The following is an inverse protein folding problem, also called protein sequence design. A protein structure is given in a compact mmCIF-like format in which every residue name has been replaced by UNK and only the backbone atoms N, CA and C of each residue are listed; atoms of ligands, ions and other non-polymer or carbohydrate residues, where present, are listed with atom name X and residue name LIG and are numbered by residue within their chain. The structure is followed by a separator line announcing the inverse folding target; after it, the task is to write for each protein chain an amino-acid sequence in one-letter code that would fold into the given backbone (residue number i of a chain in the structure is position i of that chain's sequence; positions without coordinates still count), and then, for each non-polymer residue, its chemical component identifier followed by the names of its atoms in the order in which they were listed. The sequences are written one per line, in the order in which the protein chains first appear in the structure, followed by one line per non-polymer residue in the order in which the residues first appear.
data_IF_097937197306
#
_entry.id   IF_097937197306
#
_cell.length_a   1.000
_cell.length_b   1.000
_cell.length_c   1.000
_cell.angle_alpha   90.00
_cell.angle_beta   90.00
_cell.angle_gamma   90.00
#
_symmetry.space_group_name_H-M   'P 1'
#
loop_
_entity.id
_entity.type
_entity.pdbx_description
1 polymer ?
#
# COMPACT_ATOMS: atom_id res chain seq x y z
N UNK A 1 -0.24 -11.55 13.83
CA UNK A 1 -0.30 -10.17 12.18
C UNK A 1 -0.84 -11.71 11.69
N UNK A 2 -1.73 -11.71 11.02
CA UNK A 2 -2.25 -12.26 9.75
C UNK A 2 -1.49 -11.71 8.45
N UNK A 3 -0.52 -12.82 7.76
CA UNK A 3 0.12 -12.59 6.42
C UNK A 3 -0.17 -13.79 5.87
N UNK A 4 -1.12 -14.25 5.35
CA UNK A 4 -1.59 -14.79 4.19
C UNK A 4 -2.55 -13.93 3.74
N UNK A 5 -2.23 -14.16 2.24
CA UNK A 5 -3.10 -13.07 1.27
C UNK A 5 -4.14 -13.77 1.38
N UNK A 6 -4.36 -15.06 1.15
CA UNK A 6 -5.58 -15.68 0.40
C UNK A 6 -6.59 -15.77 1.60
N UNK A 7 -6.63 -15.70 3.05
CA UNK A 7 -7.23 -15.75 4.02
C UNK A 7 -7.43 -13.85 4.00
N UNK A 8 -6.83 -13.05 3.98
CA UNK A 8 -6.68 -11.53 3.86
C UNK A 8 -8.06 -10.88 2.75
N UNK A 9 -7.79 -11.85 1.47
CA UNK A 9 -8.79 -11.96 1.02
C UNK A 9 -9.94 -12.05 0.90
N UNK A 10 -10.20 -13.31 1.68
CA UNK A 10 -11.29 -13.46 2.06
C UNK A 10 -11.92 -12.85 3.03
N UNK A 11 -11.03 -12.07 3.71
CA UNK A 11 -11.77 -11.27 5.01
C UNK A 11 -12.27 -9.83 4.33
N UNK A 12 -11.35 -9.62 3.84
CA UNK A 12 -11.67 -7.98 2.74
C UNK A 12 -12.83 -7.52 2.59
N UNK A 13 -13.80 -8.40 1.87
CA UNK A 13 -15.23 -8.30 1.66
C UNK A 13 -16.00 -8.21 3.07
N UNK A 14 -16.08 -9.06 4.05
CA UNK A 14 -16.33 -8.96 5.14
C UNK A 14 -16.51 -8.07 6.21
N UNK A 15 -14.90 -7.22 6.19
CA UNK A 15 -14.58 -5.87 6.58
C UNK A 15 -15.22 -4.54 5.96
N UNK A 16 -15.79 -4.77 4.79
CA UNK A 16 -15.86 -3.32 4.17
C UNK A 16 -16.83 -1.89 4.37
N UNK A 17 -17.20 -2.28 5.32
CA UNK A 17 -18.11 -1.00 6.07
C UNK A 17 -17.63 -0.97 7.09
N UNK A 18 -16.57 -1.69 7.81
CA UNK A 18 -15.71 -0.84 8.61
C UNK A 18 -14.34 -0.51 8.18
N UNK A 19 -13.82 -1.11 7.11
CA UNK A 19 -12.49 -0.55 6.53
C UNK A 19 -13.08 0.92 5.79
N UNK A 20 -14.41 1.35 5.02
CA UNK A 20 -14.61 2.46 4.79
C UNK A 20 -14.70 3.63 5.86
N UNK A 21 -15.25 3.56 7.05
CA UNK A 21 -15.71 4.19 8.31
C UNK A 21 -14.59 4.69 8.62
N UNK A 22 -13.38 3.81 8.73
CA UNK A 22 -11.96 3.59 9.24
C UNK A 22 -11.04 4.66 8.43
N UNK A 23 -11.49 5.00 7.14
CA UNK A 23 -10.91 5.74 5.75
C UNK A 23 -11.69 6.80 5.89
N UNK A 24 -12.68 7.48 6.14
CA UNK A 24 -13.30 8.23 6.54
C UNK A 24 -12.82 8.70 7.83
N UNK A 25 -12.91 8.26 8.97
CA UNK A 25 -12.40 8.94 10.09
C UNK A 25 -10.46 9.76 9.86
N UNK A 26 -10.00 8.69 9.37
CA UNK A 26 -8.52 8.81 9.16
C UNK A 26 -8.50 10.66 7.68
N UNK A 27 -9.51 10.56 6.95
CA UNK A 27 -9.55 11.81 6.10
C UNK A 27 -9.85 12.94 6.78
N UNK A 28 -10.80 12.83 8.38
CA UNK A 28 -11.05 13.81 8.49
C UNK A 28 -10.52 14.06 9.97
N UNK A 29 -9.33 13.03 10.42
CA UNK A 29 -8.04 13.31 11.23
C UNK A 29 -7.58 15.13 11.21
N UNK A 30 -7.95 15.53 12.47
CA UNK A 30 -7.18 17.21 12.16
C UNK A 30 -5.93 17.49 12.53
N UNK A 31 -5.35 16.79 13.19
CA UNK A 31 -3.56 16.81 13.37
C UNK A 31 -3.22 15.44 12.31
N UNK A 32 -2.94 16.46 11.02
CA UNK A 32 -2.14 15.38 9.77
C UNK A 32 0.04 15.12 10.53
N UNK A 33 0.00 15.88 11.34
CA UNK A 33 1.64 15.59 11.75
C UNK A 33 1.53 14.51 12.97
N UNK A 34 0.88 14.32 13.72
CA UNK A 34 0.41 13.64 14.53
C UNK A 34 -0.07 12.58 13.91
N UNK A 35 -0.98 11.94 13.39
CA UNK A 35 -1.36 10.68 12.33
C UNK A 35 -0.28 10.50 11.55
N UNK A 36 0.38 11.02 11.14
CA UNK A 36 1.92 10.92 9.61
C UNK A 36 2.95 10.67 10.94
N UNK A 37 2.82 10.87 12.13
CA UNK A 37 4.12 10.11 13.10
C UNK A 37 3.52 8.80 13.76
N UNK A 38 2.33 8.42 14.10
CA UNK A 38 1.88 7.16 14.05
C UNK A 38 1.96 6.35 13.17
N UNK A 39 2.01 6.87 11.44
CA UNK A 39 1.98 5.75 10.64
C UNK A 39 3.48 5.56 10.33
N UNK A 40 4.67 6.43 10.84
CA UNK A 40 5.46 6.48 10.30
C UNK A 40 6.24 4.98 11.84
N UNK A 41 5.75 5.12 12.74
CA UNK A 41 6.50 4.09 14.22
C UNK A 41 5.63 2.84 13.57
N UNK A 42 4.12 2.97 13.09
CA UNK A 42 3.73 1.57 12.83
C UNK A 42 4.84 0.59 11.39
N UNK A 43 4.70 1.49 10.46
CA UNK A 43 5.51 1.09 9.65
C UNK A 43 7.28 0.54 10.09
N UNK A 44 7.47 1.26 10.90
CA UNK A 44 8.88 0.77 11.20
C UNK A 44 8.62 -0.70 12.19
N UNK A 45 7.76 -0.38 13.07
CA UNK A 45 7.71 -1.96 13.89
C UNK A 45 7.16 -3.25 13.20
N UNK A 46 6.25 -2.85 12.05
CA UNK A 46 5.38 -3.72 10.82
C UNK A 46 6.26 -4.33 10.10
N UNK A 47 6.90 -3.50 9.55
CA UNK A 47 8.07 -4.01 7.87
C UNK A 47 9.17 -4.70 8.47
N UNK A 48 9.83 -4.54 9.57
CA UNK A 48 10.62 -5.18 9.81
C UNK A 48 10.34 -6.48 10.21
N UNK A 49 8.74 -7.03 10.48
CA UNK A 49 8.24 -8.47 10.67
C UNK A 49 7.95 -9.28 9.76
N UNK A 50 8.12 -8.31 8.49
CA UNK A 50 7.80 -8.67 6.90
C UNK A 50 9.00 -8.68 6.02
N UNK A 51 8.92 -9.92 5.50
CA UNK A 51 9.86 -10.03 3.91
C UNK A 51 9.09 -9.96 3.22
N UNK A 52 9.12 -8.96 2.41
CA UNK A 52 8.35 -8.55 1.14
C UNK A 52 8.68 -9.57 0.37
N UNK A 53 10.02 -10.12 0.20
CA UNK A 53 10.14 -10.74 -0.99
C UNK A 53 10.13 -11.97 -0.86
N UNK A 54 9.07 -12.92 -0.03
CA UNK A 54 8.29 -13.75 -0.15
C UNK A 54 6.80 -13.88 -0.42
N UNK A 55 6.75 -12.94 -0.91
CA UNK A 55 5.23 -12.87 -2.08
C UNK A 55 5.42 -12.41 -3.17
N UNK A 56 6.28 -11.34 -2.89
CA UNK A 56 6.62 -10.58 -3.87
C UNK A 56 5.57 -9.82 -4.55
N UNK A 57 4.49 -9.65 -3.75
CA UNK A 57 2.86 -9.30 -4.31
C UNK A 57 2.92 -7.58 -5.27
N UNK A 58 3.37 -6.82 -4.37
CA UNK A 58 4.36 -6.00 -4.98
C UNK A 58 4.62 -5.53 -6.58
N UNK A 59 5.59 -5.94 -6.33
CA UNK A 59 6.77 -6.25 -7.73
C UNK A 59 5.92 -6.98 -9.14
N UNK A 60 4.87 -7.77 -8.79
CA UNK A 60 3.86 -8.56 -9.66
C UNK A 60 3.03 -7.88 -10.27
N UNK A 61 2.57 -7.09 -9.28
CA UNK A 61 1.04 -6.48 -9.61
C UNK A 61 1.05 -4.69 -10.18
N UNK A 62 2.32 -3.99 -9.64
CA UNK A 62 2.83 -2.73 -9.64
C UNK A 62 3.34 -2.62 -10.90
N UNK A 63 3.12 -2.32 -12.55
CA UNK A 63 4.06 -2.20 -13.49
C UNK A 63 3.83 -0.87 -13.75
N UNK A 64 4.98 0.03 -14.34
CA UNK A 64 5.15 1.27 -14.82
C UNK A 64 4.23 1.33 -16.02
N UNK A 65 3.36 2.00 -15.98
CA UNK A 65 2.84 2.32 -16.86
C UNK A 65 3.21 3.64 -17.56
N UNK A 66 3.86 3.42 -18.55
CA UNK A 66 4.75 4.41 -19.73
C UNK A 66 4.00 4.68 -20.81
N UNK A 67 3.57 5.89 -21.05
CA UNK A 67 3.13 6.41 -22.33
C UNK A 67 4.28 6.98 -23.39
N UNK A 68 2.99 6.16 -24.68
CA UNK A 68 4.71 6.94 -25.54
C UNK A 68 4.76 8.46 -25.66
N UNK A 69 4.56 9.34 -24.68
CA UNK A 69 5.13 10.44 -24.42
C UNK A 69 6.52 10.06 -23.60
N UNK A 70 6.50 9.45 -22.31
CA UNK A 70 7.07 9.07 -21.58
C UNK A 70 8.78 8.15 -22.24
N UNK A 71 8.04 7.72 -23.50
CA UNK A 71 9.34 6.41 -24.15
C UNK A 71 9.70 7.88 -25.29
N UNK A 72 9.04 8.50 -26.04
CA UNK A 72 9.92 9.58 -26.70
C UNK A 72 11.05 10.61 -26.08
N UNK A 73 10.28 11.37 -24.58
CA UNK A 73 11.40 11.72 -24.08
C UNK A 73 12.70 10.95 -23.48
N UNK A 74 12.47 10.21 -22.87
CA UNK A 74 13.03 9.08 -22.23
C UNK A 74 14.45 8.27 -22.87
N UNK A 75 13.39 7.71 -23.99
CA UNK A 75 14.82 6.45 -24.88
C UNK A 75 14.94 7.11 -25.61
N UNK A 76 16.15 7.66 -25.89
CA UNK A 76 17.33 8.10 -26.99
C UNK A 76 17.53 6.61 -27.58
N UNK A 77 17.49 6.45 -29.42
CA UNK A 77 18.38 5.48 -29.10
C UNK A 77 19.33 5.58 -29.61
N UNK A 78 20.31 4.28 -29.38
CA UNK A 78 21.50 3.92 -28.96
C UNK A 78 22.25 4.44 -30.66
#
# INVERSE_FOLDING_TARGET
METNLNKIKKMAPKKEDENWKFRTFIKGYENTEKLDSIVHRLNNEISSKIDCTTCANCCKEIHPTFTQKDITKNCKPF
#
